data_IF_295442012891
#
_entry.id   IF_295442012891
#
_cell.length_a   1.000
_cell.length_b   1.000
_cell.length_c   1.000
_cell.angle_alpha   90.00
_cell.angle_beta   90.00
_cell.angle_gamma   90.00
#
_symmetry.space_group_name_H-M   'P 1'
#
loop_
_entity.id
_entity.type
_entity.pdbx_description
1 polymer ?
#
# COMPACT_ATOMS: atom_id res chain seq x y z
N UNK A 1 9.91 0.78 6.47
CA UNK A 1 10.25 0.85 5.43
C UNK A 1 10.59 -0.89 5.25
N UNK A 2 9.48 -1.39 4.37
CA UNK A 2 9.32 -2.63 4.53
C UNK A 2 10.41 -3.19 2.93
N UNK A 3 11.38 -3.63 3.26
CA UNK A 3 12.34 -4.44 2.55
C UNK A 3 11.68 -6.05 2.20
N UNK A 4 10.71 -5.57 1.43
CA UNK A 4 10.59 -7.44 0.80
C UNK A 4 11.04 -7.43 -0.56
N UNK A 5 11.52 -9.02 -0.44
CA UNK A 5 11.87 -9.53 -1.42
C UNK A 5 10.64 -9.70 -2.85
N UNK A 6 11.38 -9.21 -4.49
CA UNK A 6 10.82 -8.72 -5.47
C UNK A 6 10.05 -10.34 -5.69
N UNK A 7 10.00 -11.30 -5.67
CA UNK A 7 9.77 -12.45 -5.86
C UNK A 7 8.53 -12.60 -4.64
N UNK A 8 8.75 -12.31 -3.71
CA UNK A 8 7.31 -12.44 -2.45
C UNK A 8 6.06 -11.85 -3.12
N UNK A 9 6.19 -10.31 -3.81
CA UNK A 9 5.29 -9.29 -4.33
C UNK A 9 4.89 -9.79 -5.31
N UNK A 10 5.52 -10.69 -6.49
CA UNK A 10 5.07 -11.43 -7.15
C UNK A 10 4.05 -12.63 -7.11
N UNK A 11 4.78 -13.67 -6.49
CA UNK A 11 3.97 -14.64 -5.35
C UNK A 11 2.89 -13.74 -5.03
N UNK A 12 3.03 -12.75 -4.15
CA UNK A 12 1.52 -12.17 -3.43
C UNK A 12 0.57 -11.96 -4.38
N UNK A 13 0.91 -10.78 -5.87
CA UNK A 13 0.19 -10.76 -6.99
C UNK A 13 -0.75 -11.66 -7.96
N UNK A 14 0.23 -13.03 -8.01
CA UNK A 14 -0.19 -14.12 -8.76
C UNK A 14 -1.45 -15.10 -7.91
N UNK A 15 -1.01 -14.40 -6.55
CA UNK A 15 -2.04 -15.50 -5.54
C UNK A 15 -3.25 -14.70 -5.62
N UNK A 16 -3.18 -13.76 -5.63
CA UNK A 16 -4.43 -12.67 -5.64
C UNK A 16 -4.82 -12.51 -7.05
N UNK A 17 -4.65 -12.83 -8.12
CA UNK A 17 -4.90 -13.33 -9.03
C UNK A 17 -5.41 -11.42 -9.73
N UNK A 18 -4.13 -10.54 -8.99
CA UNK A 18 -4.16 -8.98 -9.02
C UNK A 18 -3.41 -8.55 -10.08
N UNK A 19 -2.97 -7.85 -11.60
CA UNK A 19 -1.41 -7.78 -12.40
C UNK A 19 -0.73 -6.67 -11.74
N UNK A 20 0.14 -7.38 -11.20
CA UNK A 20 1.37 -6.64 -10.56
C UNK A 20 2.05 -5.06 -11.78
N UNK A 21 2.07 -4.09 -11.04
CA UNK A 21 2.36 -2.59 -11.51
C UNK A 21 3.42 -2.22 -11.55
N UNK A 22 4.69 -2.58 -11.66
CA UNK A 22 6.01 -2.34 -11.07
C UNK A 22 5.97 -0.75 -11.32
N UNK A 23 6.43 -0.12 -10.03
CA UNK A 23 6.99 1.60 -9.86
C UNK A 23 8.26 1.29 -9.67
N UNK A 24 9.27 1.50 -10.51
CA UNK A 24 10.72 1.53 -9.76
C UNK A 24 11.35 2.70 -9.80
N UNK A 25 11.66 2.75 -8.45
CA UNK A 25 12.08 3.89 -7.46
C UNK A 25 13.79 3.85 -7.30
N UNK A 26 14.86 4.96 -7.86
CA UNK A 26 15.66 5.22 -7.79
C UNK A 26 16.33 4.91 -6.55
N UNK A 27 17.62 4.34 -6.30
CA UNK A 27 18.08 4.65 -4.53
C UNK A 27 19.31 5.44 -4.78
N UNK A 28 19.56 6.67 -3.97
CA UNK A 28 18.55 7.24 -3.23
C UNK A 28 18.15 7.61 -4.24
N UNK A 29 16.51 7.49 -3.47
CA UNK A 29 15.48 8.57 -4.04
C UNK A 29 15.00 9.75 -3.06
N UNK A 30 15.22 10.83 -3.88
CA UNK A 30 14.29 12.30 -3.48
C UNK A 30 13.33 12.30 -3.10
N UNK A 31 12.57 13.13 -2.76
CA UNK A 31 11.24 13.56 -2.42
C UNK A 31 10.91 14.18 -3.71
N UNK A 32 11.49 14.52 -4.09
CA UNK A 32 11.33 15.45 -5.81
C UNK A 32 10.75 14.65 -6.55
N UNK A 33 12.08 13.26 -6.59
CA UNK A 33 11.91 12.31 -7.38
C UNK A 33 11.11 11.41 -7.62
N UNK A 34 10.72 11.39 -6.35
CA UNK A 34 8.99 10.08 -5.59
C UNK A 34 7.76 10.50 -6.02
N UNK A 35 7.91 11.99 -6.34
CA UNK A 35 6.82 13.09 -6.27
C UNK A 35 6.37 13.11 -7.84
N UNK A 36 7.37 13.12 -8.94
CA UNK A 36 7.35 13.08 -10.31
C UNK A 36 7.58 11.81 -10.78
N UNK A 37 7.61 10.80 -10.52
CA UNK A 37 7.41 9.39 -10.46
C UNK A 37 6.26 8.85 -10.58
N UNK A 38 5.69 9.29 -9.35
CA UNK A 38 4.20 8.80 -8.90
C UNK A 38 3.24 9.65 -9.43
N UNK A 39 3.76 11.03 -9.75
CA UNK A 39 2.45 11.84 -10.84
C UNK A 39 2.41 11.05 -12.27
N UNK A 40 3.57 10.60 -12.71
CA UNK A 40 3.60 9.60 -13.71
C UNK A 40 3.00 8.66 -14.27
N UNK A 41 2.95 7.91 -13.10
CA UNK A 41 2.72 6.73 -12.71
C UNK A 41 0.85 6.98 -12.67
N UNK A 42 0.34 7.75 -11.50
CA UNK A 42 -1.19 8.38 -11.68
C UNK A 42 -1.50 8.42 -12.83
N UNK A 43 -0.75 9.47 -13.56
CA UNK A 43 -1.13 9.48 -15.20
C UNK A 43 -1.36 8.28 -15.90
N UNK A 44 -0.66 7.58 -16.12
CA UNK A 44 -0.25 6.54 -16.47
C UNK A 44 -1.73 5.42 -16.56
N UNK A 45 -2.25 5.33 -15.13
CA UNK A 45 -3.24 4.47 -14.14
C UNK A 45 -4.35 5.31 -14.99
N UNK A 46 -4.38 5.92 -14.88
CA UNK A 46 -5.53 6.96 -15.24
C UNK A 46 -5.71 6.26 -17.42
N UNK A 47 -5.03 6.88 -17.54
CA UNK A 47 -4.60 6.33 -19.42
C UNK A 47 -5.21 4.75 -19.40
N UNK A 48 -5.11 3.94 -18.33
CA UNK A 48 -5.50 2.85 -18.37
C UNK A 48 -6.64 2.05 -17.95
N UNK A 49 -7.30 3.56 -17.57
CA UNK A 49 -8.43 3.07 -17.05
C UNK A 49 -8.94 2.74 -15.72
N UNK A 50 -8.10 3.08 -14.83
CA UNK A 50 -7.94 3.17 -13.42
C UNK A 50 -8.61 4.26 -12.72
N UNK A 51 -9.67 4.01 -12.12
CA UNK A 51 -10.14 5.33 -11.24
C UNK A 51 -10.28 5.80 -9.98
N UNK A 52 -9.75 4.32 -9.59
CA UNK A 52 -9.34 4.71 -8.05
C UNK A 52 -8.38 3.85 -7.54
N UNK A 53 -7.52 4.43 -6.38
CA UNK A 53 -6.30 3.55 -5.75
C UNK A 53 -7.08 3.24 -4.26
N UNK A 54 -6.96 2.35 -3.80
CA UNK A 54 -7.32 1.51 -2.84
C UNK A 54 -5.68 1.75 -1.59
N UNK A 55 -5.92 2.55 -0.63
CA UNK A 55 -4.32 2.14 0.57
C UNK A 55 -5.00 1.25 2.09
N UNK A 56 -4.03 0.83 2.64
CA UNK A 56 -4.00 -0.28 3.28
C UNK A 56 -4.02 0.26 4.74
N UNK A 57 -3.91 2.01 4.92
CA UNK A 57 -4.19 2.52 6.18
C UNK A 57 -5.35 2.20 6.66
N UNK A 58 -4.96 2.29 8.21
CA UNK A 58 -6.19 1.88 9.21
C UNK A 58 -6.50 3.07 10.20
N UNK A 59 -5.38 4.04 10.76
CA UNK A 59 -5.92 4.81 10.99
C UNK A 59 -5.41 6.45 11.59
N UNK A 60 -3.86 6.11 10.64
CA UNK A 60 -3.39 7.19 10.68
C UNK A 60 -3.76 8.61 9.65
N UNK A 61 -4.22 9.64 10.84
CA UNK A 61 -5.12 10.71 10.01
C UNK A 61 -4.13 11.49 9.09
N UNK A 62 -3.24 11.89 9.69
CA UNK A 62 -1.76 12.50 8.48
C UNK A 62 -1.69 11.85 7.89
N UNK A 63 -1.15 10.66 7.71
CA UNK A 63 -1.18 9.74 6.64
C UNK A 63 -2.37 9.94 5.26
N UNK A 64 -3.03 9.91 6.05
CA UNK A 64 -4.11 9.81 4.62
C UNK A 64 -4.88 11.16 4.42
N UNK A 65 -4.74 11.90 4.79
CA UNK A 65 -4.66 13.91 4.09
C UNK A 65 -3.72 13.70 3.51
N UNK A 66 -2.27 13.25 3.38
CA UNK A 66 -1.22 13.42 2.73
C UNK A 66 -1.76 12.76 1.75
N UNK A 67 -2.29 11.28 1.25
CA UNK A 67 -2.68 10.87 0.13
C UNK A 67 -3.80 11.69 -0.30
N UNK A 68 -4.72 11.95 0.17
CA UNK A 68 -5.66 12.26 -0.40
C UNK A 68 -5.21 14.03 -1.18
N UNK A 69 -4.47 14.81 -0.60
CA UNK A 69 -3.95 15.58 -1.03
C UNK A 69 -3.27 15.63 -2.20
N UNK A 70 -2.41 14.29 -2.44
CA UNK A 70 -1.44 14.18 -3.41
C UNK A 70 -2.22 13.06 -4.15
N UNK A 71 -3.61 13.55 -4.98
CA UNK A 71 -4.44 12.49 -5.38
C UNK A 71 -4.82 13.64 -5.89
N UNK A 72 -4.97 14.93 -5.11
CA UNK A 72 -6.13 16.09 -5.59
C UNK A 72 -6.07 16.26 -6.97
N UNK A 73 -7.08 16.13 -7.95
CA UNK A 73 -6.39 16.73 -9.49
C UNK A 73 -5.69 15.89 -10.86
N UNK A 74 -5.71 14.50 -9.72
CA UNK A 74 -4.90 13.71 -10.80
C UNK A 74 -5.76 12.70 -11.47
N UNK A 75 -7.01 12.65 -11.29
CA UNK A 75 -8.43 12.27 -11.99
C UNK A 75 -8.24 10.57 -11.33
N UNK A 76 -7.66 10.40 -10.33
CA UNK A 76 -7.64 9.04 -9.46
C UNK A 76 -8.42 9.39 -7.87
N UNK A 77 -9.74 8.80 -7.48
CA UNK A 77 -9.82 8.72 -6.18
C UNK A 77 -9.75 7.57 -4.76
N UNK A 78 -8.99 8.65 -3.77
CA UNK A 78 -8.00 7.55 -2.84
C UNK A 78 -9.33 7.08 -2.18
N UNK A 79 -9.33 5.88 -1.93
CA UNK A 79 -10.16 4.81 -1.36
C UNK A 79 -9.30 3.92 -0.17
N UNK A 80 -10.06 3.88 1.00
CA UNK A 80 -9.16 3.44 2.09
C UNK A 80 -10.29 2.27 2.78
N UNK A 81 -9.98 1.09 2.26
CA UNK A 81 -11.56 0.51 1.67
C UNK A 81 -11.30 -0.45 3.77
N UNK A 82 -10.04 -0.70 4.58
CA UNK A 82 -9.70 -0.85 6.16
C UNK A 82 -9.96 0.25 6.83
N UNK A 83 -10.00 1.41 6.30
CA UNK A 83 -10.05 2.22 7.47
C UNK A 83 -10.70 2.36 8.88
N UNK A 84 -10.13 2.69 9.94
CA UNK A 84 -11.21 2.22 11.01
C UNK A 84 -10.92 1.08 12.00
N UNK A 85 -10.76 -0.02 11.21
CA UNK A 85 -11.01 -1.41 11.62
C UNK A 85 -10.07 -1.41 12.97
N UNK A 86 -10.82 -2.25 13.24
CA UNK A 86 -10.12 -2.60 14.91
C UNK A 86 -8.98 -3.63 14.21
N UNK A 87 -7.20 -3.39 14.37
CA UNK A 87 -6.43 -4.32 14.22
C UNK A 87 -6.62 -5.56 14.50
N UNK A 88 -7.11 -5.95 15.86
CA UNK A 88 -7.32 -7.59 16.00
C UNK A 88 -8.37 -8.19 15.54
N UNK A 89 -9.28 -7.14 14.85
CA UNK A 89 -10.81 -7.82 13.93
C UNK A 89 -10.17 -8.09 12.40
N UNK A 90 -9.56 -7.08 11.89
CA UNK A 90 -8.99 -7.03 11.09
C UNK A 90 -7.61 -8.37 10.91
N UNK A 91 -6.94 -8.82 11.40
CA UNK A 91 -5.56 -9.70 11.71
C UNK A 91 -6.66 -10.70 11.82
N UNK A 92 -7.64 -11.19 12.10
CA UNK A 92 -8.65 -12.57 12.51
C UNK A 92 -9.56 -12.64 11.25
N UNK A 93 -9.74 -11.49 10.70
CA UNK A 93 -10.89 -11.67 9.36
C UNK A 93 -9.48 -12.24 8.29
N UNK A 94 -8.40 -11.51 8.08
CA UNK A 94 -7.35 -11.89 7.48
C UNK A 94 -7.08 -13.96 7.68
N UNK A 95 -6.42 -14.00 8.64
CA UNK A 95 -6.44 -15.35 8.84
C UNK A 95 -7.79 -16.09 8.59
N UNK A 96 -8.71 -15.82 8.92
CA UNK A 96 -10.13 -17.02 8.57
C UNK A 96 -10.47 -16.28 7.19
N UNK A 97 -9.98 -15.86 6.18
CA UNK A 97 -9.84 -15.76 4.64
C UNK A 97 -9.01 -16.05 4.28
N UNK A 98 -7.99 -17.35 4.99
CA UNK A 98 -6.72 -18.03 4.52
C UNK A 98 -5.03 -17.13 4.50
N UNK A 99 -5.21 -15.82 4.72
CA UNK A 99 -4.22 -15.10 4.85
C UNK A 99 -3.08 -16.24 5.53
N UNK A 100 -1.94 -16.59 5.01
CA UNK A 100 -0.60 -16.42 5.79
C UNK A 100 0.36 -15.66 5.85
N UNK A 101 0.12 -14.87 6.94
CA UNK A 101 1.52 -13.72 7.30
C UNK A 101 2.64 -14.68 8.32
N UNK A 102 3.78 -13.77 8.18
CA UNK A 102 5.09 -14.09 9.09
C UNK A 102 5.36 -12.39 9.51
N UNK A 103 5.38 -12.69 11.17
CA UNK A 103 6.28 -11.32 11.42
C UNK A 103 7.67 -11.33 11.36
N UNK A 104 8.12 -10.25 11.02
CA UNK A 104 9.17 -10.56 10.81
C UNK A 104 10.07 -9.03 11.36
N UNK A 105 9.26 -8.49 12.19
CA UNK A 105 9.78 -7.40 13.69
C UNK A 105 8.68 -6.81 14.15
N UNK A 106 8.87 -7.15 15.87
CA UNK A 106 7.64 -6.82 16.62
C UNK A 106 9.00 -5.85 17.49
N UNK A 107 7.64 -4.85 18.11
CA UNK A 107 8.50 -4.31 19.13
C UNK A 107 8.49 -5.15 20.62
N UNK A 108 9.76 -5.94 20.89
CA UNK A 108 9.92 -6.44 22.35
C UNK A 108 9.28 -5.60 23.63
N UNK A 109 9.62 -4.54 23.24
CA UNK A 109 8.99 -3.51 24.78
C UNK A 109 7.02 -3.94 25.25
N UNK A 110 5.95 -3.97 24.18
CA UNK A 110 4.70 -4.07 23.78
C UNK A 110 4.91 -5.56 23.89
N UNK A 111 5.46 -6.40 22.84
CA UNK A 111 5.26 -7.82 22.86
C UNK A 111 6.48 -9.21 23.26
N UNK A 112 6.02 -9.77 24.27
CA UNK A 112 6.75 -10.62 25.14
C UNK A 112 7.21 -11.63 24.31
N UNK A 113 8.72 -12.28 24.14
CA UNK A 113 8.56 -13.30 22.55
C UNK A 113 7.92 -14.56 22.60
#
# INVERSE_FOLDING_TARGET
MHAVRRNLVEAQAKASGIPLWDVNLPWPCSNADYECIMKETCKAAVQAGIECIAFGDLFLTDIRAYREKRLENSGLQPIFPVWGMPTRELARSMINSGVRAKLTCIDSKLLAP
#
